data_IF_793963044756
#
_entry.id   IF_793963044756
#
_cell.length_a   1.000
_cell.length_b   1.000
_cell.length_c   1.000
_cell.angle_alpha   90.00
_cell.angle_beta   90.00
_cell.angle_gamma   90.00
#
_symmetry.space_group_name_H-M   'P 1'
#
loop_
_entity.id
_entity.type
_entity.pdbx_description
1 polymer ?
#
# COMPACT_ATOMS: atom_id res chain seq x y z
N UNK A 1 17.13 35.16 -5.08
CA UNK A 1 17.08 33.37 -5.04
C UNK A 1 15.60 33.36 -6.15
N UNK A 2 16.62 32.72 -7.35
CA UNK A 2 15.16 32.50 -7.72
C UNK A 2 13.78 31.52 -7.56
N UNK A 3 12.75 32.20 -7.06
CA UNK A 3 11.10 31.24 -6.56
C UNK A 3 11.20 30.18 -7.81
N UNK A 4 11.63 28.81 -7.16
CA UNK A 4 11.42 27.40 -7.62
C UNK A 4 9.37 27.31 -7.56
N UNK A 5 9.31 27.34 -8.80
CA UNK A 5 7.85 26.66 -9.15
C UNK A 5 7.44 26.16 -7.67
N UNK A 6 6.43 26.61 -6.76
CA UNK A 6 6.17 25.62 -5.27
C UNK A 6 5.11 24.93 -5.70
N UNK A 7 5.87 23.27 -5.90
CA UNK A 7 5.40 21.76 -5.47
C UNK A 7 5.02 21.80 -4.43
N UNK A 8 4.11 21.44 -3.89
CA UNK A 8 3.42 20.94 -2.68
C UNK A 8 4.76 20.01 -1.71
N UNK A 9 4.91 20.93 -0.65
CA UNK A 9 5.87 19.39 -0.07
C UNK A 9 4.72 18.71 0.95
N UNK A 10 5.03 17.10 1.07
CA UNK A 10 4.26 15.94 1.53
C UNK A 10 5.01 15.51 2.81
N UNK A 11 4.94 15.54 3.85
CA UNK A 11 5.24 15.34 4.85
C UNK A 11 5.04 14.06 5.34
N UNK A 12 6.04 12.73 5.22
CA UNK A 12 5.48 11.57 5.53
C UNK A 12 5.61 11.29 7.43
N UNK A 13 4.61 10.78 7.95
CA UNK A 13 5.26 10.57 9.18
C UNK A 13 5.66 8.66 9.30
N UNK A 14 6.41 8.12 9.63
CA UNK A 14 7.13 7.14 9.83
C UNK A 14 7.82 6.44 8.61
N UNK A 15 8.74 5.89 8.43
CA UNK A 15 10.02 5.62 7.28
C UNK A 15 10.01 4.34 6.94
N UNK A 16 8.55 3.40 6.93
CA UNK A 16 8.79 2.38 6.64
C UNK A 16 8.76 2.02 4.87
N UNK A 17 8.53 0.67 4.30
CA UNK A 17 8.49 0.06 3.22
C UNK A 17 7.45 1.10 2.19
N UNK A 18 6.56 1.40 2.89
CA UNK A 18 5.35 2.01 1.81
C UNK A 18 5.64 3.84 1.98
N UNK A 19 6.74 4.19 3.23
CA UNK A 19 7.26 5.56 2.53
C UNK A 19 8.37 5.44 1.54
N UNK A 20 8.75 4.34 1.82
CA UNK A 20 10.07 4.37 0.65
C UNK A 20 9.04 4.22 -0.74
N UNK A 21 8.26 3.50 -0.94
CA UNK A 21 7.69 3.49 -2.55
C UNK A 21 7.13 4.70 -2.75
N UNK A 22 6.35 5.15 -1.75
CA UNK A 22 5.77 6.66 -1.95
C UNK A 22 7.16 8.02 -2.14
N UNK A 23 7.70 7.69 -1.75
CA UNK A 23 9.70 8.45 -2.45
C UNK A 23 9.54 7.93 -3.54
N UNK A 24 10.13 6.95 -3.80
CA UNK A 24 10.17 6.81 -5.78
C UNK A 24 8.69 6.82 -6.36
N UNK A 25 7.57 7.02 -6.24
CA UNK A 25 6.66 7.78 -6.93
C UNK A 25 6.61 9.23 -6.48
N UNK A 26 7.16 9.96 -5.81
CA UNK A 26 7.09 11.49 -5.73
C UNK A 26 8.47 12.13 -6.55
N UNK A 27 9.50 11.09 -6.86
CA UNK A 27 10.52 11.18 -7.63
C UNK A 27 9.84 11.81 -9.21
N UNK A 28 9.69 10.83 -9.29
CA UNK A 28 8.90 10.79 -10.75
C UNK A 28 7.64 11.89 -11.17
N UNK A 29 7.03 12.52 -10.01
CA UNK A 29 6.07 13.83 -10.18
C UNK A 29 6.80 15.24 -9.88
N UNK A 30 7.83 15.06 -9.35
CA UNK A 30 8.68 16.48 -9.00
C UNK A 30 8.49 16.76 -6.97
N UNK A 31 7.60 15.77 -6.34
CA UNK A 31 7.13 16.50 -5.54
C UNK A 31 8.01 15.70 -4.22
N UNK A 32 8.43 17.39 -3.06
CA UNK A 32 9.45 17.35 -2.58
C UNK A 32 9.15 16.26 -1.24
N UNK A 33 9.40 15.76 -0.96
CA UNK A 33 8.91 14.49 0.30
C UNK A 33 10.24 14.94 1.61
N UNK A 34 9.19 15.22 2.58
CA UNK A 34 10.09 15.70 4.11
C UNK A 34 9.44 14.46 4.79
N UNK A 35 10.20 13.53 5.48
CA UNK A 35 10.20 12.58 6.24
C UNK A 35 10.55 12.53 7.58
N UNK A 36 9.29 12.38 8.38
CA UNK A 36 9.62 12.04 10.11
C UNK A 36 10.11 10.66 10.25
N UNK A 37 11.16 10.12 10.72
CA UNK A 37 11.60 8.82 11.49
C UNK A 37 12.68 8.84 12.49
N UNK A 38 11.69 7.60 12.93
CA UNK A 38 12.68 7.27 14.45
C UNK A 38 14.69 6.96 14.36
N UNK A 39 14.68 6.67 13.10
CA UNK A 39 15.83 6.10 13.21
C UNK A 39 16.36 7.02 11.25
N UNK A 40 17.87 7.23 11.18
CA UNK A 40 18.79 7.39 9.70
C UNK A 40 18.68 5.72 9.02
N UNK A 41 18.69 4.54 9.95
CA UNK A 41 18.47 3.16 8.84
C UNK A 41 17.50 2.74 8.80
N UNK A 42 16.42 3.55 8.79
CA UNK A 42 14.80 2.94 8.07
C UNK A 42 14.76 2.84 6.80
N UNK A 43 13.97 2.20 6.35
CA UNK A 43 13.85 1.75 5.14
C UNK A 43 13.92 3.23 3.88
N UNK A 44 12.70 3.75 4.47
CA UNK A 44 13.19 4.85 3.47
C UNK A 44 13.62 6.32 3.52
N UNK A 45 14.43 6.09 4.75
CA UNK A 45 15.59 7.57 5.37
C UNK A 45 16.72 7.01 4.60
N UNK A 46 16.76 6.02 4.62
CA UNK A 46 18.15 5.82 3.24
C UNK A 46 18.21 6.24 1.91
N UNK A 47 16.89 6.53 1.49
CA UNK A 47 16.10 7.12 0.08
C UNK A 47 16.01 8.18 0.05
N UNK A 48 15.13 8.84 1.23
CA UNK A 48 14.90 10.11 1.55
C UNK A 48 16.15 11.18 1.59
N UNK A 49 15.74 12.25 0.38
CA UNK A 49 16.60 13.87 0.70
C UNK A 49 16.50 14.31 2.25
N UNK A 50 15.19 14.89 2.74
CA UNK A 50 14.93 15.28 3.42
C UNK A 50 14.16 14.62 4.73
N UNK A 51 15.54 14.04 5.85
CA UNK A 51 15.17 13.00 6.89
C UNK A 51 15.05 14.04 8.21
N UNK A 52 13.75 14.12 9.05
CA UNK A 52 14.06 14.84 10.08
C UNK A 52 13.97 13.33 10.96
N UNK A 53 15.49 12.90 12.11
CA UNK A 53 14.82 12.09 12.98
C UNK A 53 14.18 12.33 14.58
N UNK A 54 13.40 11.78 14.82
CA UNK A 54 12.23 12.47 16.12
C UNK A 54 11.09 10.85 16.09
N UNK A 55 10.79 11.48 16.71
CA UNK A 55 9.52 10.70 17.78
C UNK A 55 8.49 11.38 17.11
N UNK A 56 7.37 10.32 16.58
CA UNK A 56 6.01 11.14 16.48
C UNK A 56 5.21 11.19 17.81
N UNK A 57 5.35 10.60 18.70
CA UNK A 57 4.77 10.81 20.13
C UNK A 57 5.12 11.83 20.74
N UNK A 58 6.04 12.51 20.22
CA UNK A 58 6.90 13.81 21.25
C UNK A 58 6.12 14.88 20.06
N UNK A 59 5.37 15.98 20.89
CA UNK A 59 4.57 16.98 20.05
C UNK A 59 5.62 18.05 19.60
N UNK A 60 6.95 18.13 19.95
CA UNK A 60 7.87 19.10 19.75
C UNK A 60 8.18 18.86 18.51
N UNK A 61 8.63 17.65 18.25
CA UNK A 61 9.78 17.02 16.99
C UNK A 61 8.39 16.98 16.26
N UNK A 62 7.12 16.87 16.57
CA UNK A 62 6.40 16.74 15.02
C UNK A 62 5.74 17.89 14.80
N UNK A 63 5.78 19.04 16.18
CA UNK A 63 5.14 20.51 15.55
C UNK A 63 6.34 20.95 14.54
N UNK A 64 7.74 20.74 14.64
CA UNK A 64 8.78 21.71 13.96
C UNK A 64 9.07 20.53 12.62
N UNK A 65 8.09 19.37 12.94
CA UNK A 65 8.50 19.14 11.46
C UNK A 65 7.76 19.22 10.82
N UNK A 66 6.23 19.40 10.71
CA UNK A 66 4.92 19.96 10.12
C UNK A 66 4.97 21.28 9.20
N UNK A 67 6.31 22.37 10.35
CA UNK A 67 6.50 23.68 9.80
C UNK A 67 6.35 24.08 8.37
N UNK A 68 7.54 23.21 7.40
CA UNK A 68 7.74 23.14 6.46
C UNK A 68 6.65 21.92 5.42
N UNK A 69 5.43 21.56 5.95
CA UNK A 69 4.80 20.56 4.87
C UNK A 69 3.44 21.03 4.54
N UNK A 70 3.31 21.22 3.68
CA UNK A 70 1.57 21.79 2.86
C UNK A 70 0.56 20.18 3.09
N UNK A 71 1.05 19.14 3.22
CA UNK A 71 0.14 18.14 3.84
C UNK A 71 0.96 16.49 4.14
N UNK A 72 0.37 16.11 5.50
CA UNK A 72 0.68 15.01 6.09
C UNK A 72 0.29 13.73 5.78
N UNK A 73 0.73 12.56 5.41
CA UNK A 73 0.60 11.79 5.23
C UNK A 73 1.28 10.41 6.15
N UNK A 74 0.65 9.02 6.03
CA UNK A 74 1.50 7.79 7.29
C UNK A 74 1.93 7.14 6.58
N UNK A 75 2.94 6.22 7.30
CA UNK A 75 3.49 5.23 7.41
C UNK A 75 3.76 4.48 8.58
N UNK A 76 2.56 4.82 9.66
CA UNK A 76 2.84 4.23 10.84
C UNK A 76 1.87 2.98 11.06
N UNK A 77 2.15 2.79 11.94
CA UNK A 77 1.11 1.16 12.88
C UNK A 77 0.05 1.99 13.90
N UNK A 78 0.61 2.59 14.65
CA UNK A 78 0.00 3.40 15.97
C UNK A 78 -0.17 5.00 16.03
N UNK A 79 -1.97 5.44 15.72
CA UNK A 79 -1.52 6.78 15.65
C UNK A 79 -1.33 7.75 16.92
N UNK A 80 -0.43 8.80 17.30
CA UNK A 80 -0.53 9.41 18.37
C UNK A 80 -1.67 10.53 18.38
N UNK A 81 -2.68 10.38 17.91
CA UNK A 81 -4.58 10.87 18.21
C UNK A 81 -4.42 12.33 19.01
N UNK A 82 -3.61 12.64 20.04
CA UNK A 82 -3.51 13.77 21.08
C UNK A 82 -3.26 14.94 20.55
N UNK A 83 -1.88 14.65 19.78
CA UNK A 83 -0.75 15.01 19.18
C UNK A 83 -1.21 15.69 17.43
N UNK A 84 -1.36 14.69 16.87
CA UNK A 84 -1.96 14.70 15.30
C UNK A 84 -3.35 15.92 15.53
N UNK A 85 -4.34 15.72 16.08
CA UNK A 85 -5.70 16.20 16.32
C UNK A 85 -5.21 17.88 17.15
N UNK A 86 -3.85 18.21 17.44
CA UNK A 86 -3.60 19.38 18.27
C UNK A 86 -2.93 19.72 17.22
N UNK A 87 -2.17 19.40 15.70
CA UNK A 87 -1.79 19.99 15.04
C UNK A 87 -2.81 20.55 13.62
N UNK A 88 -3.89 19.22 13.57
CA UNK A 88 -5.06 19.57 12.70
C UNK A 88 -5.49 21.01 13.23
N UNK A 89 -6.19 21.55 14.72
CA UNK A 89 -6.62 22.46 15.28
C UNK A 89 -5.70 23.95 15.09
N UNK A 90 -4.20 23.17 14.78
CA UNK A 90 -3.08 24.55 14.76
C UNK A 90 -3.39 24.68 12.78
N UNK A 91 -3.96 24.13 12.04
CA UNK A 91 -4.28 24.10 10.56
C UNK A 91 -2.96 23.61 9.94
N UNK A 92 -2.48 22.29 10.40
CA UNK A 92 -1.96 21.36 9.80
C UNK A 92 -2.95 20.37 8.53
N UNK A 93 -2.61 20.07 7.50
CA UNK A 93 -3.63 19.30 6.72
C UNK A 93 -2.96 17.63 6.54
N UNK A 94 -3.57 17.13 6.76
CA UNK A 94 -3.73 15.76 6.90
C UNK A 94 -4.45 14.77 5.71
N UNK A 95 -4.08 14.12 5.18
CA UNK A 95 -4.72 13.10 4.21
C UNK A 95 -3.74 11.62 4.05
N UNK A 96 -4.84 10.87 4.78
CA UNK A 96 -6.34 10.49 5.20
C UNK A 96 -6.65 11.40 6.14
N UNK A 97 -7.63 11.74 6.24
CA UNK A 97 -8.04 13.21 7.64
C UNK A 97 -7.80 11.56 8.98
N UNK A 98 -7.43 12.46 9.90
CA UNK A 98 -7.38 11.84 10.93
C UNK A 98 -8.68 10.81 11.30
N UNK A 99 -10.01 11.87 11.22
CA UNK A 99 -11.25 11.51 12.16
C UNK A 99 -11.56 10.32 10.99
N UNK A 100 -11.03 10.16 9.51
CA UNK A 100 -11.44 8.91 8.86
C UNK A 100 -10.62 8.05 9.66
N UNK A 101 -9.54 7.85 9.47
CA UNK A 101 -8.24 6.97 10.45
C UNK A 101 -8.85 5.97 11.62
N UNK A 102 -9.87 7.22 12.83
CA UNK A 102 -10.33 6.91 14.17
C UNK A 102 -10.91 6.19 13.87
N UNK A 103 -12.02 6.51 12.61
CA UNK A 103 -13.58 5.48 12.24
C UNK A 103 -13.03 4.31 11.99
N UNK A 104 -11.73 4.08 11.31
CA UNK A 104 -11.65 2.78 10.62
C UNK A 104 -10.40 1.81 11.93
N UNK A 105 -10.22 2.16 12.88
CA UNK A 105 -9.66 1.65 14.09
C UNK A 105 -10.82 0.76 14.86
N UNK A 106 -12.38 1.70 15.10
CA UNK A 106 -12.90 1.22 15.69
C UNK A 106 -13.86 0.61 14.96
N UNK A 107 -13.66 -0.89 15.67
CA UNK A 107 -14.53 -2.11 15.19
C UNK A 107 -15.74 -1.97 15.35
N UNK A 108 -16.52 -1.74 15.91
CA UNK A 108 -17.85 -1.04 16.65
C UNK A 108 -18.73 -0.46 15.58
N UNK A 109 -17.56 0.86 15.55
CA UNK A 109 -18.45 1.66 14.13
C UNK A 109 -18.44 1.19 13.02
N UNK A 110 -17.36 0.67 12.52
CA UNK A 110 -17.16 -0.01 11.28
C UNK A 110 -18.64 -0.84 10.95
N UNK A 111 -18.47 -1.54 12.06
CA UNK A 111 -19.75 -2.85 12.04
C UNK A 111 -20.67 -2.14 11.75
N UNK A 112 -21.41 -0.88 12.48
CA UNK A 112 -22.28 -0.43 12.28
C UNK A 112 -22.87 0.30 11.67
N UNK A 113 -21.95 0.27 10.86
CA UNK A 113 -21.75 1.73 9.31
C UNK A 113 -22.19 0.97 8.53
N UNK A 114 -20.88 -0.31 8.38
CA UNK A 114 -21.49 -1.61 7.53
C UNK A 114 -22.91 -2.08 7.58
N UNK A 115 -23.57 -2.43 8.09
CA UNK A 115 -24.90 -2.96 8.46
C UNK A 115 -25.78 -1.77 8.23
N UNK A 116 -25.84 -0.60 8.54
CA UNK A 116 -26.89 0.58 8.41
C UNK A 116 -26.93 0.60 6.89
N UNK A 117 -25.50 0.51 6.16
CA UNK A 117 -25.57 0.67 4.87
C UNK A 117 -25.97 -0.48 3.67
N UNK A 118 -26.20 -1.71 4.19
CA UNK A 118 -26.44 -3.14 3.65
C UNK A 118 -25.63 -3.59 2.94
N UNK A 119 -24.28 -2.91 3.60
CA UNK A 119 -23.09 -3.99 2.80
C UNK A 119 -22.97 -4.99 3.97
N UNK A 120 -22.20 -6.69 2.74
CA UNK A 120 -22.07 -7.68 3.00
C UNK A 120 -20.98 -8.05 4.07
N UNK A 121 -21.18 -7.65 5.41
CA UNK A 121 -20.78 -7.59 6.67
C UNK A 121 -20.65 -8.93 7.49
N UNK A 122 -19.56 -9.44 8.14
CA UNK A 122 -20.06 -10.78 9.24
C UNK A 122 -19.25 -11.01 10.38
N UNK A 123 -19.33 -11.16 11.52
CA UNK A 123 -18.19 -11.19 12.56
C UNK A 123 -17.55 -12.33 12.26
N UNK A 124 -16.98 -12.42 12.63
CA UNK A 124 -15.97 -13.97 12.66
C UNK A 124 -15.99 -15.06 11.95
N UNK A 125 -15.31 -14.68 10.71
CA UNK A 125 -15.95 -15.87 9.73
C UNK A 125 -15.19 -16.83 9.60
N UNK A 126 -14.97 -17.85 9.86
CA UNK A 126 -14.24 -19.01 10.23
C UNK A 126 -13.71 -19.83 8.89
N UNK A 127 -14.44 -20.10 7.75
CA UNK A 127 -13.82 -20.46 6.93
C UNK A 127 -14.37 -20.08 5.56
N UNK A 128 -13.58 -19.41 4.96
CA UNK A 128 -13.58 -18.91 3.26
C UNK A 128 -12.51 -19.47 2.23
N UNK A 129 -12.93 -19.74 0.90
CA UNK A 129 -12.58 -19.74 -0.33
C UNK A 129 -10.98 -19.36 -0.31
N UNK A 130 -11.26 -17.96 -0.22
CA UNK A 130 -10.26 -17.14 -0.82
C UNK A 130 -10.09 -16.11 -0.21
N UNK A 131 -9.23 -14.75 0.06
CA UNK A 131 -9.27 -13.70 0.19
C UNK A 131 -8.85 -12.75 -1.36
N UNK A 132 -9.67 -11.80 -0.87
CA UNK A 132 -9.64 -10.86 -2.05
C UNK A 132 -9.72 -9.50 -1.85
N UNK A 133 -8.65 -8.23 -2.68
CA UNK A 133 -8.51 -7.35 -2.30
C UNK A 133 -8.86 -6.15 -3.41
N UNK A 134 -9.55 -5.22 -3.09
CA UNK A 134 -9.40 -4.21 -4.10
C UNK A 134 -9.19 -2.80 -3.21
N UNK A 135 -7.83 -2.30 -4.62
CA UNK A 135 -7.45 -0.67 -4.38
C UNK A 135 -8.30 0.01 -4.77
N UNK A 136 -8.40 1.03 -3.83
CA UNK A 136 -8.95 2.39 -4.98
C UNK A 136 -8.11 4.05 -4.04
N UNK A 137 -8.47 4.91 -5.01
CA UNK A 137 -8.03 6.23 -4.79
C UNK A 137 -9.53 7.27 -4.80
N UNK A 138 -9.49 8.02 -3.70
CA UNK A 138 -9.71 9.38 -4.08
C UNK A 138 -9.66 10.32 -2.99
N UNK A 139 -9.72 11.84 -4.24
CA UNK A 139 -9.29 13.35 -4.24
C UNK A 139 -10.33 13.55 -3.45
N UNK A 140 -10.09 14.61 -2.45
CA UNK A 140 -10.79 15.86 -1.48
C UNK A 140 -12.06 16.21 -2.55
N UNK A 141 -12.47 16.36 -3.75
CA UNK A 141 -13.08 16.78 -5.07
C UNK A 141 -14.07 15.51 -5.22
N UNK A 142 -13.73 14.65 -4.60
CA UNK A 142 -14.49 13.43 -4.91
C UNK A 142 -14.50 12.40 -6.17
N UNK A 143 -13.46 12.68 -6.77
CA UNK A 143 -12.43 11.96 -8.15
C UNK A 143 -12.11 10.27 -7.42
N UNK A 144 -12.60 9.57 -7.98
CA UNK A 144 -12.21 8.10 -7.54
C UNK A 144 -11.86 7.16 -8.55
N UNK A 145 -10.74 6.73 -8.12
CA UNK A 145 -10.12 5.74 -9.33
C UNK A 145 -10.24 4.15 -8.36
N UNK A 146 -10.68 2.87 -9.11
CA UNK A 146 -10.30 1.37 -8.58
C UNK A 146 -9.80 0.96 -9.40
N UNK A 147 -8.89 -0.41 -8.93
CA UNK A 147 -8.23 -0.91 -9.08
C UNK A 147 -8.79 -2.14 -9.52
N UNK A 148 -8.16 -3.31 -10.16
CA UNK A 148 -8.78 -4.64 -10.61
C UNK A 148 -8.87 -5.03 -9.48
N UNK A 149 -10.11 -6.14 -9.40
CA UNK A 149 -9.87 -6.99 -7.96
C UNK A 149 -8.38 -8.25 -7.93
N UNK A 150 -7.48 -8.04 -7.26
CA UNK A 150 -6.90 -8.57 -6.43
C UNK A 150 -7.33 -9.91 -5.82
N UNK A 151 -6.52 -11.31 -5.99
CA UNK A 151 -6.09 -12.48 -4.75
C UNK A 151 -5.28 -12.67 -4.09
N UNK A 152 -5.37 -12.11 -2.88
CA UNK A 152 -3.71 -12.30 -2.07
C UNK A 152 -3.98 -14.27 -0.85
N UNK A 153 -2.86 -14.39 -0.68
CA UNK A 153 -2.29 -15.51 0.00
C UNK A 153 -1.71 -15.43 1.16
N UNK A 154 -2.07 -15.91 2.01
CA UNK A 154 -1.41 -15.69 3.24
C UNK A 154 -0.63 -17.01 3.44
N UNK A 155 0.35 -16.84 4.26
CA UNK A 155 1.36 -18.52 5.03
C UNK A 155 1.13 -17.92 6.31
N UNK A 156 0.91 -18.34 7.30
CA UNK A 156 1.42 -17.86 8.90
C UNK A 156 0.61 -16.68 9.18
N UNK A 157 -0.65 -16.07 8.23
CA UNK A 157 -1.00 -14.50 8.16
C UNK A 157 -0.15 -13.59 7.84
N UNK A 158 1.04 -13.71 6.65
CA UNK A 158 1.50 -12.51 6.34
C UNK A 158 1.46 -13.57 5.02
N UNK A 159 1.01 -12.00 4.06
CA UNK A 159 0.86 -11.77 2.90
C UNK A 159 1.98 -12.10 1.78
N UNK A 160 2.62 -13.70 1.37
CA UNK A 160 3.04 -14.20 0.35
C UNK A 160 2.98 -13.77 -1.02
N UNK A 161 1.61 -13.96 -1.45
CA UNK A 161 1.33 -13.82 -2.72
C UNK A 161 0.32 -12.75 -3.21
N UNK A 162 0.25 -12.52 -4.48
CA UNK A 162 -1.01 -11.61 -4.91
C UNK A 162 -0.63 -11.98 -6.70
N UNK A 163 -2.04 -11.87 -7.08
CA UNK A 163 -2.83 -11.87 -8.49
C UNK A 163 -3.73 -11.12 -8.59
N UNK A 164 -3.46 -10.17 -9.59
CA UNK A 164 -4.33 -9.65 -10.43
C UNK A 164 -4.46 -9.65 -12.10
N UNK A 165 -5.47 -9.17 -12.25
CA UNK A 165 -6.38 -9.65 -11.76
C UNK A 165 -7.01 -10.81 -10.84
N UNK A 166 -7.79 -10.92 -10.21
CA UNK A 166 -8.53 -12.13 -8.88
C UNK A 166 -8.95 -13.52 -10.08
N UNK A 167 -7.93 -14.81 -10.44
CA UNK A 167 -8.37 -15.97 -10.96
C UNK A 167 -10.05 -15.95 -11.08
N UNK A 168 -10.28 -16.54 -11.93
CA UNK A 168 -11.64 -17.68 -11.40
C UNK A 168 -12.84 -16.41 -11.34
N UNK A 169 -12.56 -14.83 -10.91
CA UNK A 169 -13.65 -14.14 -11.00
C UNK A 169 -14.55 -13.45 -12.24
N UNK A 170 -15.78 -13.49 -11.91
CA UNK A 170 -16.29 -13.03 -12.93
C UNK A 170 -16.79 -11.54 -13.43
N UNK A 171 -16.97 -10.66 -14.27
CA UNK A 171 -16.50 -9.74 -14.11
C UNK A 171 -18.15 -9.23 -13.52
N UNK A 172 -18.67 -9.74 -13.78
CA UNK A 172 -20.09 -9.44 -12.72
C UNK A 172 -19.81 -8.73 -10.73
N UNK A 173 -18.75 -10.21 -10.84
CA UNK A 173 -18.41 -9.84 -9.12
C UNK A 173 -17.43 -8.78 -9.06
N UNK A 174 -16.53 -9.05 -9.90
CA UNK A 174 -15.51 -8.07 -10.14
C UNK A 174 -16.14 -6.63 -9.68
N UNK A 175 -17.12 -6.33 -10.70
CA UNK A 175 -17.80 -4.42 -10.37
C UNK A 175 -18.50 -4.74 -9.77
N UNK A 176 -19.39 -5.26 -8.64
CA UNK A 176 -20.34 -5.53 -7.58
C UNK A 176 -18.98 -5.64 -6.07
N UNK A 177 -17.83 -6.30 -6.22
CA UNK A 177 -16.54 -5.64 -5.24
C UNK A 177 -16.41 -4.25 -5.55
N UNK A 178 -15.70 -3.75 -6.89
CA UNK A 178 -15.41 -2.02 -6.61
C UNK A 178 -16.94 -1.19 -6.08
N UNK A 179 -17.40 -1.68 -6.94
CA UNK A 179 -19.27 -0.61 -6.42
C UNK A 179 -19.23 -0.84 -4.91
N UNK A 180 -18.48 -1.78 -4.29
CA UNK A 180 -19.03 -1.48 -2.39
C UNK A 180 -17.58 -1.21 -2.73
N UNK A 181 -16.53 -1.10 -2.85
CA UNK A 181 -15.20 -0.38 -2.41
C UNK A 181 -15.53 1.61 -2.21
N UNK A 182 -16.02 1.71 -3.78
CA UNK A 182 -16.43 3.17 -4.06
C UNK A 182 -17.30 3.58 -3.06
N UNK A 183 -18.68 2.78 -2.38
CA UNK A 183 -19.21 3.31 -1.85
C UNK A 183 -18.75 3.37 -0.33
N UNK A 184 -17.87 2.57 0.49
CA UNK A 184 -16.99 2.87 1.59
C UNK A 184 -16.34 3.60 1.64
N UNK A 185 -15.68 4.43 0.24
CA UNK A 185 -14.89 5.66 0.25
C UNK A 185 -15.84 6.65 0.66
N UNK A 186 -17.17 6.69 0.22
CA UNK A 186 -18.18 8.09 0.63
C UNK A 186 -18.30 7.84 2.19
N UNK A 187 -18.72 6.41 2.94
CA UNK A 187 -19.25 6.63 3.98
C UNK A 187 -18.39 6.81 5.01
N UNK A 188 -17.01 6.89 4.64
CA UNK A 188 -15.70 6.67 5.99
C UNK A 188 -15.01 8.04 5.43
N UNK A 189 -15.53 9.32 4.14
CA UNK A 189 -14.80 10.33 3.61
C UNK A 189 -13.38 9.87 3.35
N UNK A 190 -12.55 8.70 3.01
CA UNK A 190 -11.69 8.58 2.77
C UNK A 190 -11.20 9.45 1.53
N UNK A 191 -10.03 10.36 1.64
CA UNK A 191 -8.65 10.70 0.93
C UNK A 191 -7.48 9.94 0.67
N UNK A 192 -6.94 9.64 -0.44
CA UNK A 192 -6.04 9.34 -0.36
C UNK A 192 -6.32 7.74 -0.68
N UNK A 193 -5.04 7.06 -0.70
CA UNK A 193 -5.34 5.50 -1.54
C UNK A 193 -6.00 4.85 -0.12
N UNK A 194 -6.69 3.76 -0.47
CA UNK A 194 -7.29 2.58 0.56
C UNK A 194 -7.48 1.14 -0.14
N UNK A 195 -8.14 0.56 0.76
CA UNK A 195 -8.12 -1.07 0.47
C UNK A 195 -8.78 -2.04 1.66
N UNK A 196 -9.92 -2.04 0.63
CA UNK A 196 -10.70 -2.93 1.06
C UNK A 196 -10.86 -4.27 0.75
N UNK A 197 -10.54 -5.61 1.77
CA UNK A 197 -10.28 -6.53 1.97
C UNK A 197 -11.89 -7.60 1.81
N UNK A 198 -11.78 -8.36 1.27
CA UNK A 198 -13.32 -9.54 1.15
C UNK A 198 -12.75 -10.65 1.70
N UNK A 199 -13.85 -11.70 1.84
CA UNK A 199 -13.41 -12.91 2.22
C UNK A 199 -14.80 -13.75 0.92
N UNK A 200 -13.84 -14.27 0.22
CA UNK A 200 -14.85 -14.96 -0.84
C UNK A 200 -15.28 -16.48 -0.11
N UNK A 201 -16.49 -16.46 0.32
CA UNK A 201 -17.12 -17.66 1.11
C UNK A 201 -17.84 -18.78 -0.23
N UNK A 202 -17.08 -18.72 -1.29
CA UNK A 202 -18.02 -19.72 -2.42
C UNK A 202 -19.52 -19.80 -2.48
N UNK A 203 -20.18 -19.94 -3.73
CA UNK A 203 -21.20 -20.03 -4.01
C UNK A 203 -21.87 -18.15 -4.14
N UNK A 204 -20.90 -17.39 -5.19
CA UNK A 204 -20.95 -15.75 -5.04
C UNK A 204 -21.46 -15.32 -3.65
N UNK A 205 -20.48 -15.79 -2.43
CA UNK A 205 -21.18 -14.81 -1.48
C UNK A 205 -19.44 -14.18 -1.30
N UNK A 206 -19.58 -12.93 -0.88
CA UNK A 206 -18.24 -12.17 -0.51
C UNK A 206 -18.54 -11.96 0.81
N UNK A 207 -17.73 -11.43 1.48
CA UNK A 207 -17.98 -10.48 2.78
C UNK A 207 -16.82 -9.32 3.17
N UNK A 208 -17.12 -8.20 3.58
CA UNK A 208 -16.00 -7.04 4.24
C UNK A 208 -15.18 -8.08 5.06
N UNK A 209 -14.04 -7.92 4.85
CA UNK A 209 -13.15 -8.47 6.08
C UNK A 209 -12.45 -7.11 6.68
N UNK A 210 -11.92 -6.10 5.96
CA UNK A 210 -11.04 -5.20 6.86
C UNK A 210 -11.29 -4.15 5.70
N UNK A 211 -11.12 -2.75 6.59
CA UNK A 211 -10.89 -1.62 5.41
C UNK A 211 -9.68 -1.02 6.02
N UNK A 212 -8.78 -0.94 5.08
CA UNK A 212 -7.38 -0.30 5.35
C UNK A 212 -6.88 1.19 4.69
N UNK A 213 -6.67 1.93 5.52
CA UNK A 213 -6.22 3.59 4.84
C UNK A 213 -4.99 3.51 4.41
N UNK A 214 -4.50 3.83 3.28
CA UNK A 214 -3.67 3.84 2.90
C UNK A 214 -2.79 3.13 2.08
N UNK A 215 -1.78 3.28 1.07
CA UNK A 215 -1.12 2.23 0.65
C UNK A 215 -0.94 0.44 1.09
N UNK A 216 -1.27 -0.82 0.86
CA UNK A 216 -0.79 -1.52 1.40
C UNK A 216 -0.27 -2.65 0.69
N UNK A 217 0.23 -3.89 1.55
CA UNK A 217 1.33 -4.59 0.68
C UNK A 217 0.06 -5.31 -0.53
N UNK A 218 -1.28 -5.32 -0.06
CA UNK A 218 -1.60 -5.80 -1.59
C UNK A 218 -1.53 -5.45 -2.53
N UNK A 219 -1.61 -4.17 -2.16
CA UNK A 219 -1.50 -3.14 -3.70
C UNK A 219 -0.12 -3.14 -4.56
N UNK A 220 0.68 -3.79 -3.93
CA UNK A 220 2.50 -3.52 -4.16
C UNK A 220 2.45 -4.18 -5.94
N UNK A 221 1.98 -4.53 -6.46
CA UNK A 221 1.42 -5.55 -7.83
C UNK A 221 1.26 -4.24 -8.37
N UNK A 222 0.64 -3.02 -8.19
CA UNK A 222 0.25 -2.09 -9.06
C UNK A 222 1.31 -0.94 -9.35
N UNK A 223 2.78 -1.29 -9.15
CA UNK A 223 4.10 -0.91 -8.97
C UNK A 223 4.50 -0.81 -10.47
N UNK A 224 4.19 -2.22 -10.93
CA UNK A 224 4.69 -2.66 -12.12
C UNK A 224 3.62 -3.34 -13.21
N UNK A 225 2.37 -3.58 -12.50
CA UNK A 225 1.10 -4.29 -13.14
C UNK A 225 0.22 -3.07 -13.53
N UNK A 226 0.31 -2.18 -13.12
CA UNK A 226 -1.09 -1.07 -13.48
C UNK A 226 -0.03 0.17 -13.89
N UNK A 227 -0.99 1.09 -14.85
CA UNK A 227 -0.57 2.16 -15.54
C UNK A 227 0.13 3.25 -14.44
N UNK A 228 -0.92 3.70 -13.17
CA UNK A 228 -0.55 4.20 -12.22
C UNK A 228 -0.63 3.37 -11.31
N UNK A 229 0.56 3.36 -10.08
CA UNK A 229 0.70 2.75 -8.84
C UNK A 229 -0.40 3.25 -7.91
N UNK A 230 -0.44 2.61 -6.97
CA UNK A 230 -1.52 3.03 -5.74
C UNK A 230 -0.60 4.10 -5.20
N UNK A 231 0.64 3.91 -4.62
CA UNK A 231 1.68 4.99 -4.29
C UNK A 231 1.38 6.48 -5.14
N UNK A 232 1.44 6.46 -6.57
CA UNK A 232 1.58 7.79 -7.59
C UNK A 232 0.17 8.05 -7.22
N UNK A 233 -0.89 7.08 -7.23
CA UNK A 233 -2.60 7.99 -6.57
C UNK A 233 -2.95 8.42 -5.29
N UNK A 234 -2.04 7.98 -4.55
CA UNK A 234 -2.24 8.01 -3.15
C UNK A 234 -1.23 9.65 -3.13
N UNK A 235 -0.35 10.05 -3.52
CA UNK A 235 0.04 11.48 -3.91
C UNK A 235 -0.81 12.55 -4.40
N UNK A 236 -1.17 11.70 -5.54
CA UNK A 236 -2.48 12.58 -6.87
C UNK A 236 -3.65 13.07 -5.81
N UNK A 237 -3.86 11.55 -5.06
CA UNK A 237 -5.14 12.22 -4.14
C UNK A 237 -5.19 12.72 -2.68
N UNK A 238 -4.08 13.14 -2.62
CA UNK A 238 -3.92 13.67 -1.42
C UNK A 238 -3.33 15.27 -1.53
N UNK A 239 -3.11 15.34 -2.90
CA UNK A 239 -2.79 16.89 -3.34
C UNK A 239 -3.57 17.34 -4.27
N UNK A 240 -4.78 16.49 -4.59
CA UNK A 240 -5.78 16.98 -5.19
C UNK A 240 -5.49 17.30 -6.96
N UNK A 241 -4.05 16.71 -7.33
CA UNK A 241 -4.37 16.15 -8.51
C UNK A 241 -4.76 15.66 -8.97
N UNK A 242 -4.81 15.09 -10.86
CA UNK A 242 -5.81 14.50 -11.61
C UNK A 242 -5.18 12.96 -11.12
N UNK A 243 -6.50 12.28 -10.84
CA UNK A 243 -6.20 10.76 -10.58
C UNK A 243 -5.68 9.90 -11.75
N UNK A 244 -4.83 9.22 -11.46
CA UNK A 244 -4.11 8.30 -12.70
C UNK A 244 -5.10 7.42 -13.16
N UNK A 245 -4.64 6.34 -14.08
CA UNK A 245 -5.33 5.12 -14.48
C UNK A 245 -5.02 4.30 -14.17
N UNK A 246 -5.90 3.29 -13.26
CA UNK A 246 -5.85 2.07 -12.45
C UNK A 246 -5.64 1.01 -13.55
N UNK A 247 -5.56 1.25 -14.93
CA UNK A 247 -5.75 -0.01 -15.90
C UNK A 247 -4.54 -0.97 -15.62
N UNK A 248 -4.76 -2.06 -15.94
CA UNK A 248 -3.59 -3.37 -15.84
C UNK A 248 -2.94 -2.86 -17.48
N UNK A 249 -1.20 -3.53 -17.07
CA UNK A 249 -0.24 -3.05 -18.10
C UNK A 249 -0.41 -4.69 -18.72
N UNK A 250 -0.72 -5.19 -18.04
CA UNK A 250 -0.75 -7.27 -18.80
C UNK A 250 -1.81 -7.60 -18.65
N UNK A 251 -2.35 -8.84 -19.19
CA UNK A 251 -3.57 -9.46 -18.80
C UNK A 251 -3.76 -9.95 -17.32
N UNK A 252 -2.23 -10.32 -16.71
CA UNK A 252 -2.08 -10.86 -15.14
C UNK A 252 -0.16 -9.98 -14.76
N UNK A 253 -0.24 -9.89 -13.42
CA UNK A 253 0.27 -9.56 -12.82
C UNK A 253 0.47 -10.14 -11.60
N UNK A 254 1.60 -10.88 -11.19
CA UNK A 254 1.91 -11.76 -9.80
C UNK A 254 2.79 -11.23 -8.99
N UNK A 255 2.92 -11.10 -8.02
CA UNK A 255 3.61 -10.28 -6.83
C UNK A 255 3.80 -11.36 -5.48
N UNK A 256 4.86 -11.57 -5.54
CA UNK A 256 5.43 -12.60 -4.46
C UNK A 256 6.19 -11.72 -3.15
N UNK A 257 5.95 -11.93 -2.35
CA UNK A 257 7.07 -11.08 -1.16
C UNK A 257 8.39 -11.76 -1.24
N UNK A 258 9.61 -11.21 -0.92
CA UNK A 258 10.75 -12.08 0.03
C UNK A 258 10.90 -11.27 1.11
N UNK A 259 10.66 -12.74 1.88
CA UNK A 259 11.36 -12.68 3.28
C UNK A 259 13.05 -12.95 2.79
N UNK A 260 13.31 -12.51 4.46
CA UNK A 260 14.59 -12.76 4.71
C UNK A 260 15.18 -13.67 5.28
N UNK A 261 16.12 -14.50 4.62
CA UNK A 261 16.90 -16.03 4.64
C UNK A 261 18.09 -16.03 4.83
N UNK A 262 18.69 -16.80 4.44
CA UNK A 262 19.90 -17.27 4.63
C UNK A 262 20.89 -16.23 4.16
N UNK A 263 20.75 -15.82 2.92
CA UNK A 263 21.36 -14.14 2.58
C UNK A 263 21.64 -13.45 3.26
N UNK A 264 22.62 -12.57 3.74
CA UNK A 264 22.71 -11.51 4.35
C UNK A 264 22.91 -10.27 3.59
N UNK A 265 23.73 -10.81 2.35
CA UNK A 265 24.33 -10.05 1.54
C UNK A 265 23.02 -10.45 0.28
N UNK A 266 21.90 -9.17 -0.03
CA UNK A 266 21.39 -9.21 -1.17
C UNK A 266 21.60 -9.40 -2.55
N UNK A 267 22.77 -8.57 -2.71
CA UNK A 267 23.45 -8.74 -3.85
C UNK A 267 23.43 -9.98 -5.33
N UNK A 268 24.12 -10.95 -4.32
CA UNK A 268 24.58 -12.31 -5.25
C UNK A 268 23.19 -12.74 -5.79
N UNK A 269 21.96 -12.97 -4.68
CA UNK A 269 20.66 -13.33 -5.48
C UNK A 269 19.90 -13.00 -6.37
N UNK A 270 20.18 -11.32 -6.08
CA UNK A 270 19.67 -10.30 -6.89
C UNK A 270 20.09 -9.99 -8.29
N UNK A 271 21.67 -10.33 -8.58
CA UNK A 271 22.57 -10.59 -9.52
C UNK A 271 22.18 -11.62 -10.55
N UNK A 272 21.61 -13.11 -9.70
CA UNK A 272 21.24 -14.41 -10.59
C UNK A 272 19.95 -14.38 -11.12
N UNK A 273 18.55 -13.65 -9.84
CA UNK A 273 17.41 -13.59 -10.26
C UNK A 273 17.08 -12.68 -11.60
N UNK A 274 18.13 -11.57 -11.56
CA UNK A 274 18.09 -10.40 -13.09
C UNK A 274 18.46 -10.91 -14.24
N UNK A 275 19.84 -12.06 -14.10
CA UNK A 275 20.40 -12.51 -14.89
C UNK A 275 19.63 -13.59 -15.87
N UNK A 276 18.30 -15.03 -15.45
CA UNK A 276 17.91 -16.26 -14.67
C UNK A 276 16.31 -15.06 -15.49
N UNK A 277 15.63 -14.32 -15.17
CA UNK A 277 14.66 -14.13 -15.48
C UNK A 277 14.49 -12.05 -15.67
N UNK A 278 14.99 -11.77 -17.14
CA UNK A 278 15.10 -10.42 -17.45
C UNK A 278 13.70 -9.60 -17.18
N UNK A 279 12.76 -9.93 -17.29
CA UNK A 279 11.38 -9.49 -17.33
C UNK A 279 10.74 -9.20 -15.92
N UNK A 280 11.43 -9.82 -14.75
CA UNK A 280 10.79 -9.71 -13.23
C UNK A 280 11.44 -8.32 -12.85
N UNK A 281 10.33 -7.61 -11.95
CA UNK A 281 11.16 -6.79 -11.33
C UNK A 281 11.09 -7.08 -9.71
N UNK A 282 11.94 -6.35 -9.28
CA UNK A 282 12.75 -6.71 -7.81
C UNK A 282 12.40 -5.80 -7.09
N UNK A 283 11.93 -5.21 -6.10
CA UNK A 283 11.90 -4.36 -5.22
C UNK A 283 12.12 -4.49 -3.74
N UNK A 284 13.55 -4.37 -3.65
CA UNK A 284 14.21 -4.21 -2.35
C UNK A 284 14.12 -3.23 -1.60
N UNK A 285 13.65 -3.21 0.17
CA UNK A 285 13.25 -2.58 0.98
C UNK A 285 14.41 -1.36 1.45
N UNK A 286 15.80 -2.44 1.51
CA UNK A 286 16.94 -1.69 2.52
C UNK A 286 16.96 -2.12 3.71
N UNK A 287 16.47 -3.02 4.29
CA UNK A 287 16.57 -3.47 5.44
C UNK A 287 17.18 -4.67 5.68
N UNK A 288 17.70 -4.59 7.12
CA UNK A 288 18.63 -5.61 7.47
C UNK A 288 17.71 -6.93 7.21
N UNK A 289 18.54 -8.16 6.77
CA UNK A 289 17.81 -9.37 6.52
C UNK A 289 17.78 -9.63 7.97
N UNK A 290 16.49 -10.31 8.55
CA UNK A 290 16.24 -11.28 9.42
C UNK A 290 15.18 -12.21 8.63
N UNK A 291 15.71 -13.48 9.34
CA UNK A 291 14.54 -14.50 9.14
C UNK A 291 12.96 -14.26 9.32
N UNK A 292 12.33 -14.35 8.33
CA UNK A 292 11.37 -14.08 8.12
C UNK A 292 10.71 -12.26 8.09
N UNK A 293 11.39 -11.75 8.46
CA UNK A 293 11.63 -10.27 8.23
C UNK A 293 11.20 -10.08 6.39
N UNK A 294 9.93 -9.15 6.31
CA UNK A 294 9.98 -8.71 4.66
C UNK A 294 10.73 -7.88 4.44
N UNK A 295 11.64 -8.41 2.83
CA UNK A 295 12.74 -7.37 3.11
C UNK A 295 12.70 -6.89 1.36
N UNK A 296 11.71 -7.69 0.27
CA UNK A 296 11.27 -7.24 -0.66
C UNK A 296 10.38 -7.54 -1.11
N UNK A 297 9.57 -7.33 -2.43
CA UNK A 297 8.81 -8.28 -3.15
C UNK A 297 9.25 -8.24 -4.51
N UNK A 298 9.09 -9.66 -5.74
CA UNK A 298 8.88 -9.82 -6.96
C UNK A 298 7.61 -9.54 -7.39
N UNK A 299 7.53 -8.67 -8.83
CA UNK A 299 6.54 -8.43 -9.78
C UNK A 299 6.85 -9.15 -10.68
N UNK A 300 5.84 -9.66 -11.28
CA UNK A 300 5.59 -10.17 -13.00
C UNK A 300 4.57 -10.19 -13.63
N UNK A 301 4.58 -10.09 -14.54
CA UNK A 301 3.77 -9.73 -15.32
C UNK A 301 3.48 -10.43 -17.18
N UNK A 302 2.39 -10.95 -17.65
CA UNK A 302 2.39 -11.56 -18.80
C UNK A 302 1.07 -12.25 -19.07
N UNK A 303 0.57 -13.38 -19.74
CA UNK A 303 -0.17 -14.35 -19.87
C UNK A 303 -0.56 -15.20 -19.79
N UNK A 304 0.23 -16.49 -18.99
CA UNK A 304 -0.17 -17.71 -18.70
C UNK A 304 0.10 -17.58 -17.28
N UNK A 305 -0.70 -17.66 -15.85
CA UNK A 305 -0.77 -17.41 -14.48
C UNK A 305 0.16 -18.62 -13.84
N UNK A 306 0.28 -19.93 -14.52
CA UNK A 306 1.14 -20.87 -14.15
C UNK A 306 2.53 -20.63 -14.22
N UNK A 307 2.92 -20.10 -15.30
CA UNK A 307 4.61 -19.55 -15.41
C UNK A 307 4.84 -18.55 -14.78
N UNK A 308 3.93 -17.75 -14.84
CA UNK A 308 3.93 -16.32 -13.79
C UNK A 308 4.25 -16.80 -12.35
N UNK A 309 3.52 -17.64 -12.04
CA UNK A 309 3.49 -18.39 -10.64
C UNK A 309 5.17 -18.92 -10.11
N UNK A 310 5.08 -19.79 -10.71
CA UNK A 310 6.44 -20.67 -11.03
C UNK A 310 7.46 -19.40 -10.92
N UNK A 311 7.89 -18.63 -12.02
CA UNK A 311 8.84 -17.53 -12.23
C UNK A 311 9.07 -16.65 -11.03
N UNK A 312 7.65 -16.15 -10.21
CA UNK A 312 8.00 -15.64 -8.73
C UNK A 312 8.54 -16.17 -8.06
N UNK A 313 7.63 -17.46 -7.41
CA UNK A 313 8.23 -17.95 -6.50
C UNK A 313 9.53 -19.08 -6.83
N UNK A 314 10.35 -19.19 -7.57
CA UNK A 314 11.64 -19.28 -8.17
C UNK A 314 12.22 -18.23 -7.33
N UNK A 315 12.37 -16.97 -8.33
CA UNK A 315 13.04 -15.51 -7.80
C UNK A 315 12.92 -15.48 -6.06
N UNK A 316 11.64 -15.63 -5.22
CA UNK A 316 11.40 -15.09 -4.19
C UNK A 316 12.21 -16.38 -3.52
N UNK A 317 12.07 -17.52 -3.92
CA UNK A 317 12.86 -18.95 -3.07
C UNK A 317 14.28 -18.97 -3.25
N UNK A 318 15.05 -18.16 -4.56
CA UNK A 318 16.43 -18.14 -4.96
C UNK A 318 16.79 -16.99 -3.79
N UNK A 319 15.77 -15.56 -3.93
CA UNK A 319 16.54 -14.76 -2.82
C UNK A 319 16.30 -15.41 -1.55
N UNK A 320 15.34 -15.86 -1.00
CA UNK A 320 15.70 -16.05 0.52
C UNK A 320 17.00 -17.11 0.83
N UNK A 321 17.23 -17.92 -0.35
CA UNK A 321 17.86 -18.99 0.06
C UNK A 321 17.35 -20.28 0.58
N UNK A 322 16.28 -20.59 0.15
CA UNK A 322 15.00 -21.91 -0.01
C UNK A 322 15.74 -22.65 -0.61
N UNK A 323 15.84 -22.26 -2.38
CA UNK A 323 16.62 -22.99 -3.21
C UNK A 323 17.78 -22.15 -3.31
N UNK A 324 19.07 -23.25 -4.00
CA UNK A 324 20.52 -22.95 -4.32
C UNK A 324 20.49 -23.79 -5.90
N UNK A 325 20.94 -23.27 -6.71
CA UNK A 325 21.46 -24.10 -7.70
C UNK A 325 22.99 -24.80 -7.96
#
# INVERSE_FOLDING_TARGET
MTSRSHFPTVGILGAGQMARMLIEAATRLNIEIKLLSKSADESAALIANNVTVGDVNNYSDLSVFALDTDVITFDLKEFPYENLKRLEKEGQVFRPQISAIEQLENSDFIKKTLIDANLPFQDNVANFERQLSVQAARSEHGQTVVYSVAQSKKIDEILDEVIAPAPNLSDAHASELQLITLKISELFDIHGVFTVEFLDLGNNKFLISQIKIGPTNSGLWTIDGATTSQFENHLRAILNLPLGSPKLLAPITVMVNVLGGQYLDMYKPFLHCMAHDPDLRIHLYGKEVKEGRKVGHVNISGNDLSDLLERAHHAADYLTGRITE
#
